data_IF_231794957559
#
_entry.id   IF_231794957559
#
_cell.length_a   1.000
_cell.length_b   1.000
_cell.length_c   1.000
_cell.angle_alpha   90.00
_cell.angle_beta   90.00
_cell.angle_gamma   90.00
#
_symmetry.space_group_name_H-M   'P 1'
#
loop_
_entity.id
_entity.type
_entity.pdbx_description
1 polymer ?
#
# COMPACT_ATOMS: atom_id res chain seq x y z
N UNK A 1 8.43 14.20 -14.88
CA UNK A 1 8.15 13.06 -15.70
C UNK A 1 7.91 11.63 -15.17
N UNK A 2 7.00 11.26 -14.30
CA UNK A 2 6.42 10.32 -13.48
C UNK A 2 6.90 8.80 -14.64
N UNK A 3 7.95 7.92 -14.49
CA UNK A 3 8.41 6.83 -14.81
C UNK A 3 7.97 5.70 -14.30
N UNK A 4 6.78 4.54 -15.16
CA UNK A 4 6.48 3.88 -14.67
C UNK A 4 7.19 2.37 -15.22
N UNK A 5 7.79 1.51 -14.62
CA UNK A 5 7.75 0.10 -15.07
C UNK A 5 6.61 -1.13 -15.10
N UNK A 6 6.44 -1.44 -15.91
CA UNK A 6 5.95 -2.41 -16.47
C UNK A 6 6.43 -4.04 -17.15
N UNK A 7 5.90 -4.64 -16.25
CA UNK A 7 6.58 -6.17 -16.25
C UNK A 7 5.68 -7.30 -16.44
N UNK A 8 5.80 -7.15 -17.78
CA UNK A 8 4.82 -8.32 -18.36
C UNK A 8 5.35 -9.19 -19.74
N UNK A 9 4.98 -10.29 -19.85
CA UNK A 9 5.88 -11.43 -20.55
C UNK A 9 5.53 -11.11 -22.09
N UNK A 10 3.65 -11.10 -21.87
CA UNK A 10 3.27 -11.38 -23.12
C UNK A 10 2.85 -9.52 -23.89
N UNK A 11 4.07 -9.96 -25.20
CA UNK A 11 4.55 -8.36 -25.87
C UNK A 11 3.27 -7.33 -26.50
N UNK A 12 2.61 -8.40 -26.87
CA UNK A 12 1.56 -7.19 -27.62
C UNK A 12 0.60 -6.82 -26.52
N UNK A 13 0.80 -7.28 -25.15
CA UNK A 13 -0.62 -6.57 -24.01
C UNK A 13 0.61 -5.45 -23.05
N UNK A 14 2.09 -6.00 -23.63
CA UNK A 14 2.80 -4.92 -23.13
C UNK A 14 2.69 -3.50 -23.66
N UNK A 15 2.95 -3.64 -25.28
CA UNK A 15 3.19 -2.18 -26.25
C UNK A 15 1.73 -2.11 -25.86
N UNK A 16 0.76 -2.60 -25.81
CA UNK A 16 -0.78 -1.85 -25.75
C UNK A 16 -0.96 -1.09 -24.01
N UNK A 17 -0.14 -1.25 -23.28
CA UNK A 17 0.13 -1.01 -21.78
C UNK A 17 1.04 0.37 -22.15
N UNK A 18 2.12 0.16 -22.69
CA UNK A 18 3.13 0.87 -23.06
C UNK A 18 2.70 2.26 -23.87
N UNK A 19 1.98 2.08 -24.86
CA UNK A 19 1.03 2.80 -26.10
C UNK A 19 0.51 4.19 -24.71
N UNK A 20 -0.60 3.75 -24.63
CA UNK A 20 -1.34 4.45 -23.21
C UNK A 20 -0.90 4.85 -22.09
N UNK A 21 -0.07 4.75 -21.42
CA UNK A 21 0.59 5.12 -20.71
C UNK A 21 1.50 6.13 -21.04
N UNK A 22 2.29 5.98 -22.08
CA UNK A 22 3.33 7.20 -22.94
C UNK A 22 2.21 8.43 -23.43
N UNK A 23 0.70 8.01 -23.99
CA UNK A 23 0.12 8.58 -24.41
C UNK A 23 -0.71 10.30 -23.29
N UNK A 24 -0.24 9.49 -22.22
CA UNK A 24 -0.83 10.44 -20.91
C UNK A 24 0.22 11.08 -20.38
N UNK A 25 1.40 10.67 -21.53
CA UNK A 25 3.03 11.93 -20.88
C UNK A 25 3.75 11.33 -19.83
N UNK A 26 3.29 10.18 -19.53
CA UNK A 26 4.15 9.23 -18.75
C UNK A 26 5.84 8.40 -19.70
N UNK A 27 6.89 8.08 -18.71
CA UNK A 27 7.90 7.82 -19.23
C UNK A 27 8.08 6.31 -18.64
N UNK A 28 8.07 5.35 -19.74
CA UNK A 28 7.75 4.03 -20.23
C UNK A 28 9.16 3.09 -19.97
N UNK A 29 9.19 2.09 -19.04
CA UNK A 29 10.10 0.76 -19.39
C UNK A 29 9.24 -0.21 -19.77
N UNK A 30 9.51 -0.89 -20.32
CA UNK A 30 8.86 -2.49 -20.36
C UNK A 30 10.03 -3.70 -20.41
N UNK A 31 10.29 -4.37 -19.54
CA UNK A 31 10.59 -5.50 -18.89
C UNK A 31 9.69 -7.26 -19.04
N UNK A 32 9.95 -8.18 -19.80
CA UNK A 32 9.30 -8.91 -19.70
C UNK A 32 9.65 -10.42 -18.69
N UNK A 33 10.43 -10.25 -17.55
CA UNK A 33 10.36 -11.20 -16.65
C UNK A 33 10.71 -9.78 -15.43
N UNK A 34 11.02 -10.67 -14.01
CA UNK A 34 11.15 -10.55 -12.60
C UNK A 34 12.19 -10.49 -12.22
N UNK A 35 13.53 -10.66 -13.02
CA UNK A 35 14.91 -10.46 -12.67
C UNK A 35 14.90 -9.37 -13.35
N UNK A 36 14.76 -9.04 -14.39
CA UNK A 36 15.14 -8.10 -15.12
C UNK A 36 14.63 -6.54 -14.88
N UNK A 37 12.90 -6.54 -13.77
CA UNK A 37 12.38 -6.11 -13.19
C UNK A 37 12.98 -5.46 -12.04
N UNK A 38 13.44 -6.25 -11.21
CA UNK A 38 14.53 -6.01 -10.04
C UNK A 38 15.60 -4.79 -10.58
N UNK A 39 16.12 -5.77 -11.26
CA UNK A 39 17.19 -4.91 -11.62
C UNK A 39 16.60 -3.38 -12.12
N UNK A 40 16.28 -3.00 -12.90
CA UNK A 40 15.68 -1.94 -13.27
C UNK A 40 15.21 -1.40 -12.57
N UNK A 41 14.47 -1.77 -10.94
CA UNK A 41 14.16 -1.17 -10.21
C UNK A 41 15.62 -0.61 -9.30
N UNK A 42 16.82 -0.78 -9.31
CA UNK A 42 18.04 -0.29 -8.69
C UNK A 42 18.52 0.38 -9.92
N UNK A 43 17.96 0.46 -11.28
CA UNK A 43 18.87 1.86 -11.61
C UNK A 43 17.99 2.99 -11.75
N UNK A 44 18.81 4.06 -12.39
CA UNK A 44 18.45 5.31 -12.58
C UNK A 44 17.39 5.72 -14.53
N UNK A 45 16.95 6.23 -14.59
CA UNK A 45 16.10 7.10 -13.03
C UNK A 45 15.38 6.29 -12.75
N UNK A 46 14.57 7.09 -11.43
CA UNK A 46 14.06 5.75 -10.59
C UNK A 46 12.57 5.44 -10.83
N UNK A 47 12.03 4.35 -10.36
CA UNK A 47 10.90 4.32 -10.72
C UNK A 47 9.59 4.74 -10.08
N UNK A 48 8.47 5.48 -10.45
CA UNK A 48 7.74 5.83 -9.60
C UNK A 48 5.97 5.47 -9.49
N UNK A 49 6.16 4.07 -10.74
CA UNK A 49 4.83 2.72 -10.12
C UNK A 49 5.57 2.00 -10.77
N UNK A 50 4.97 0.54 -10.55
CA UNK A 50 4.60 -0.46 -11.13
C UNK A 50 3.82 -1.02 -11.68
N UNK A 51 3.16 -1.34 -12.87
CA UNK A 51 2.79 -2.29 -13.20
C UNK A 51 2.90 -3.95 -13.50
N UNK A 52 2.57 -4.78 -13.23
CA UNK A 52 3.48 -6.03 -12.47
C UNK A 52 2.43 -7.44 -12.67
N UNK A 53 2.90 -8.27 -14.19
CA UNK A 53 1.97 -9.62 -14.23
C UNK A 53 2.26 -10.21 -12.94
N UNK A 54 1.73 -11.58 -12.61
CA UNK A 54 1.38 -12.25 -11.64
C UNK A 54 2.11 -13.31 -12.68
N UNK A 55 1.91 -13.63 -13.53
CA UNK A 55 2.14 -14.34 -14.25
C UNK A 55 3.58 -14.36 -15.25
N UNK A 56 4.41 -14.48 -14.48
CA UNK A 56 5.85 -14.51 -15.68
C UNK A 56 6.75 -15.19 -15.17
N UNK A 57 8.05 -15.28 -16.52
CA UNK A 57 8.73 -16.67 -16.48
C UNK A 57 9.44 -16.67 -15.30
N UNK A 58 10.23 -17.56 -14.83
CA UNK A 58 11.14 -17.51 -13.85
C UNK A 58 10.28 -17.67 -12.17
N UNK A 59 10.29 -16.04 -12.12
CA UNK A 59 10.40 -15.20 -10.79
C UNK A 59 8.77 -14.80 -10.61
N UNK A 60 7.35 -15.15 -10.24
CA UNK A 60 6.37 -14.67 -10.22
C UNK A 60 6.23 -13.40 -9.82
N UNK A 61 5.23 -12.65 -10.15
CA UNK A 61 4.85 -11.33 -9.48
C UNK A 61 5.25 -11.01 -8.64
N UNK A 62 4.18 -12.01 -7.35
CA UNK A 62 4.46 -12.27 -5.64
C UNK A 62 5.75 -11.49 -5.33
N UNK A 63 6.80 -12.41 -5.94
CA UNK A 63 7.94 -12.79 -5.41
C UNK A 63 8.50 -11.38 -5.80
N UNK A 64 8.41 -11.08 -7.22
CA UNK A 64 8.97 -9.25 -7.45
C UNK A 64 8.24 -8.23 -6.54
N UNK A 65 7.18 -8.35 -6.16
CA UNK A 65 6.56 -7.24 -5.10
C UNK A 65 6.91 -7.89 -3.59
N UNK A 66 7.14 -9.00 -3.18
CA UNK A 66 7.92 -8.97 -1.96
C UNK A 66 9.21 -8.38 -2.32
N UNK A 67 10.38 -8.90 -3.18
CA UNK A 67 11.62 -8.75 -3.31
C UNK A 67 11.50 -6.92 -2.99
N UNK A 68 10.73 -6.39 -3.73
CA UNK A 68 10.70 -4.75 -4.07
C UNK A 68 10.39 -4.29 -2.31
N UNK A 69 9.43 -4.84 -1.33
CA UNK A 69 9.23 -4.33 -0.38
C UNK A 69 10.19 -4.78 0.94
N UNK A 70 10.89 -5.88 0.77
CA UNK A 70 12.05 -6.05 1.66
C UNK A 70 12.97 -5.42 1.16
N UNK A 71 13.13 -5.08 -0.02
CA UNK A 71 14.22 -3.32 -0.06
C UNK A 71 14.41 -2.14 0.33
N UNK A 72 13.09 -2.10 1.45
CA UNK A 72 12.62 -1.15 1.88
C UNK A 72 11.76 0.03 0.90
N UNK A 73 11.70 -0.57 -0.20
CA UNK A 73 11.13 0.36 -1.78
C UNK A 73 9.44 0.32 -1.73
N UNK A 74 8.74 0.96 -1.27
CA UNK A 74 6.97 1.61 -1.14
C UNK A 74 6.62 2.14 -2.37
N UNK A 75 7.22 1.97 -3.66
CA UNK A 75 6.58 2.15 -4.90
C UNK A 75 5.38 1.52 -4.67
N UNK A 76 4.55 2.35 -5.23
CA UNK A 76 3.10 1.76 -5.62
C UNK A 76 3.42 0.81 -6.87
N UNK A 77 2.35 -0.61 -6.48
CA UNK A 77 2.52 -1.71 -7.21
C UNK A 77 0.97 -1.90 -8.35
N UNK A 78 0.86 -2.01 -9.33
CA UNK A 78 -0.20 -2.69 -9.68
C UNK A 78 -0.24 -4.00 -10.28
N UNK A 79 -0.98 -4.73 -9.64
CA UNK A 79 -1.15 -6.25 -10.27
C UNK A 79 -1.79 -6.63 -11.09
N UNK A 80 -1.62 -7.04 -12.42
CA UNK A 80 -1.99 -7.93 -13.26
C UNK A 80 -1.98 -8.83 -13.21
N UNK A 81 -3.43 -9.27 -13.06
CA UNK A 81 -3.92 -10.61 -13.02
C UNK A 81 -4.99 -11.75 -13.63
N UNK A 82 -4.65 -13.12 -14.18
CA UNK A 82 -6.11 -13.90 -14.63
C UNK A 82 -6.69 -14.49 -13.42
N UNK A 83 -6.22 -14.59 -12.65
CA UNK A 83 -6.87 -15.57 -11.66
C UNK A 83 -7.71 -14.36 -10.77
N UNK A 84 -8.78 -15.01 -10.30
CA UNK A 84 -9.90 -15.02 -9.56
C UNK A 84 -10.19 -15.05 -8.44
N UNK A 85 -9.16 -15.99 -7.66
CA UNK A 85 -9.25 -16.53 -6.76
C UNK A 85 -9.07 -15.40 -5.41
N UNK A 86 -10.27 -15.23 -4.28
CA UNK A 86 -9.90 -14.81 -3.17
C UNK A 86 -8.28 -14.93 -2.59
N UNK A 87 -7.82 -16.15 -2.65
CA UNK A 87 -7.03 -16.62 -1.82
C UNK A 87 -5.74 -15.81 -2.75
N UNK A 88 -5.60 -15.71 -4.49
CA UNK A 88 -4.78 -15.52 -4.87
C UNK A 88 -4.66 -13.45 -4.44
N UNK A 89 -5.76 -13.01 -4.08
CA UNK A 89 -5.40 -11.65 -3.87
C UNK A 89 -5.05 -11.48 -2.67
N UNK A 90 -5.39 -12.19 -1.70
CA UNK A 90 -4.82 -12.16 -0.47
C UNK A 90 -3.68 -12.42 -0.61
N UNK A 91 -3.19 -13.29 -1.39
CA UNK A 91 -1.17 -13.29 -1.40
C UNK A 91 -0.26 -12.07 -1.86
N UNK A 92 -1.45 -12.04 -3.14
CA UNK A 92 -0.73 -9.87 -3.33
C UNK A 92 -0.54 -9.15 -2.42
N UNK A 93 -1.83 -9.19 -1.95
CA UNK A 93 -1.87 -7.81 -0.78
C UNK A 93 -0.72 -8.44 0.29
N UNK A 94 -0.80 -9.28 0.63
CA UNK A 94 0.58 -9.90 1.85
C UNK A 94 1.65 -9.38 1.36
N UNK A 95 2.13 -9.56 -0.28
CA UNK A 95 3.07 -9.57 -0.72
C UNK A 95 3.08 -7.80 -1.19
N UNK A 96 2.29 -7.11 -0.87
CA UNK A 96 2.59 -5.49 -0.69
C UNK A 96 1.75 -4.92 -1.72
N UNK A 97 1.07 -5.68 -3.10
CA UNK A 97 0.81 -4.71 -3.83
C UNK A 97 -0.36 -3.70 -3.18
N UNK A 98 -0.49 -2.82 -4.07
CA UNK A 98 -1.67 -1.91 -3.62
C UNK A 98 -2.52 -1.86 -3.87
N UNK A 99 -3.09 -2.29 -5.66
CA UNK A 99 -4.05 -2.85 -6.50
C UNK A 99 -4.37 -3.78 -7.49
N UNK A 100 -5.27 -4.24 -7.62
CA UNK A 100 -5.73 -5.69 -8.38
C UNK A 100 -6.28 -5.30 -9.34
N UNK A 101 -5.67 -5.66 -10.87
CA UNK A 101 -6.36 -5.33 -11.84
C UNK A 101 -6.26 -6.88 -12.22
N UNK A 102 -7.88 -6.96 -12.54
CA UNK A 102 -7.81 -8.61 -13.16
C UNK A 102 -8.04 -8.35 -14.63
N UNK A 103 -6.88 -9.56 -15.21
CA UNK A 103 -7.19 -9.57 -16.70
C UNK A 103 -8.34 -10.68 -17.68
N UNK A 104 -9.29 -10.35 -17.74
CA UNK A 104 -9.50 -8.92 -19.06
C UNK A 104 -9.68 -7.85 -18.61
N UNK A 105 -8.73 -6.54 -18.73
CA UNK A 105 -9.34 -5.24 -17.87
C UNK A 105 -9.36 -4.64 -18.99
N UNK A 106 -9.76 -3.31 -19.07
CA UNK A 106 -9.93 -1.81 -19.58
C UNK A 106 -8.79 -0.97 -19.36
N UNK A 107 -8.07 -0.55 -20.47
CA UNK A 107 -6.95 0.10 -20.66
C UNK A 107 -7.36 1.45 -19.75
N UNK A 108 -8.63 2.18 -20.03
CA UNK A 108 -8.78 3.32 -19.28
C UNK A 108 -8.94 2.59 -17.67
N UNK A 109 -9.57 1.42 -17.24
CA UNK A 109 -9.75 1.40 -15.84
C UNK A 109 -7.96 1.53 -15.63
N UNK A 110 -7.30 0.73 -16.29
CA UNK A 110 -5.67 1.00 -15.65
C UNK A 110 -5.52 2.48 -15.73
N UNK A 111 -5.15 2.78 -16.60
CA UNK A 111 -5.28 4.59 -16.61
C UNK A 111 -5.37 5.42 -15.53
N UNK A 112 -6.99 5.11 -14.93
CA UNK A 112 -7.53 5.88 -14.06
C UNK A 112 -6.29 5.31 -12.45
N UNK A 113 -6.48 4.03 -12.54
CA UNK A 113 -5.53 3.42 -11.07
C UNK A 113 -4.06 4.34 -11.39
N UNK A 114 -3.46 3.98 -12.60
CA UNK A 114 -2.01 4.97 -12.49
C UNK A 114 -2.33 6.31 -12.00
N UNK A 115 -3.14 6.52 -12.44
CA UNK A 115 -3.39 8.77 -12.51
C UNK A 115 -3.42 8.28 -10.86
N UNK A 116 -4.29 7.91 -10.28
CA UNK A 116 -4.38 8.05 -9.01
C UNK A 116 -3.54 7.75 -8.01
N UNK A 117 -2.90 6.22 -8.41
CA UNK A 117 -1.63 6.33 -7.61
C UNK A 117 -0.33 7.15 -7.36
N UNK A 118 -0.06 8.15 -8.91
CA UNK A 118 0.99 8.75 -9.41
C UNK A 118 0.56 10.22 -8.06
N UNK A 119 -1.04 10.51 -8.29
CA UNK A 119 -1.56 11.96 -7.75
C UNK A 119 -0.91 12.16 -6.39
N UNK A 120 -1.60 11.18 -5.57
CA UNK A 120 -1.22 10.50 -4.35
C UNK A 120 0.69 10.23 -3.73
N UNK A 121 1.54 9.61 -4.46
CA UNK A 121 2.64 9.97 -4.63
C UNK A 121 3.07 11.39 -4.71
N UNK A 122 2.83 12.27 -5.93
CA UNK A 122 3.12 13.62 -6.06
C UNK A 122 2.88 14.52 -5.11
N UNK A 123 1.50 14.37 -3.93
CA UNK A 123 1.16 15.30 -3.18
C UNK A 123 2.10 15.20 -2.09
N UNK A 124 2.40 13.70 -1.79
CA UNK A 124 3.96 13.24 -0.71
C UNK A 124 5.10 13.69 -0.82
N UNK A 125 5.79 14.07 -2.03
CA UNK A 125 6.85 14.83 -2.82
C UNK A 125 7.14 15.92 -2.90
N UNK A 126 5.98 16.95 -3.11
CA UNK A 126 5.75 17.98 -3.34
C UNK A 126 5.27 18.80 -1.78
N UNK A 127 5.82 18.57 -1.05
CA UNK A 127 5.78 19.46 0.54
C UNK A 127 6.80 19.36 1.66
N UNK A 128 7.81 18.97 0.75
CA UNK A 128 9.29 18.76 1.70
C UNK A 128 9.90 20.69 1.83
N UNK A 129 9.14 21.56 1.30
CA UNK A 129 9.25 22.67 1.44
C UNK A 129 8.47 23.71 1.31
N UNK A 130 7.98 24.19 2.82
CA UNK A 130 6.96 25.39 3.40
C UNK A 130 5.53 24.95 3.00
N UNK A 131 5.57 24.72 4.56
CA UNK A 131 3.89 25.56 4.87
C UNK A 131 3.52 25.16 6.58
N UNK A 132 3.43 25.67 7.84
CA UNK A 132 3.55 25.49 8.65
C UNK A 132 2.55 23.75 9.21
N UNK A 133 2.36 23.19 10.21
CA UNK A 133 1.52 21.96 10.87
C UNK A 133 0.34 22.29 10.51
N UNK A 134 -0.30 21.83 9.73
CA UNK A 134 -1.73 21.99 8.97
C UNK A 134 -2.73 21.38 9.83
N UNK A 135 -3.83 22.16 10.33
CA UNK A 135 -4.78 21.66 11.64
C UNK A 135 -5.47 20.53 10.61
N UNK A 136 -4.80 19.91 9.70
CA UNK A 136 -5.15 18.27 9.04
C UNK A 136 -4.35 17.02 9.36
N UNK A 137 -3.30 17.27 10.26
CA UNK A 137 -2.37 16.16 10.47
C UNK A 137 -3.19 15.49 12.21
N UNK A 138 -3.66 14.17 11.70
CA UNK A 138 -4.05 13.54 13.43
C UNK A 138 -2.81 13.03 14.08
N UNK A 139 -2.84 12.91 14.94
CA UNK A 139 -1.57 13.01 16.30
C UNK A 139 -2.04 11.57 17.56
N UNK A 140 -1.43 10.52 17.14
CA UNK A 140 -1.61 9.51 18.05
C UNK A 140 -0.65 9.12 18.93
N UNK A 141 0.13 9.04 20.25
CA UNK A 141 1.47 8.62 20.87
C UNK A 141 2.25 9.75 20.58
N UNK A 142 3.60 9.26 19.41
CA UNK A 142 4.63 9.75 18.99
C UNK A 142 4.64 10.51 17.41
N UNK A 143 3.06 10.10 16.71
CA UNK A 143 2.88 9.66 15.35
C UNK A 143 1.97 10.81 14.96
N UNK A 144 2.52 11.65 13.69
CA UNK A 144 1.71 12.32 13.33
C UNK A 144 1.09 11.74 11.69
N UNK A 145 0.12 11.92 11.17
CA UNK A 145 -0.32 11.35 9.84
C UNK A 145 -1.54 12.45 9.36
N UNK A 146 -0.82 12.93 7.91
CA UNK A 146 -1.61 13.54 7.33
C UNK A 146 -2.58 12.61 6.25
N UNK A 147 -3.65 12.85 6.38
CA UNK A 147 -4.39 11.61 4.99
C UNK A 147 -4.85 12.57 4.32
N UNK A 148 -4.91 13.91 4.17
CA UNK A 148 -4.71 14.45 2.60
C UNK A 148 -3.43 14.17 2.08
N UNK A 149 -2.48 14.59 2.59
CA UNK A 149 -0.97 14.06 1.94
C UNK A 149 -0.27 12.80 1.50
N UNK A 150 -0.86 12.10 2.55
CA UNK A 150 -0.41 10.61 2.41
C UNK A 150 0.93 10.57 3.26
N UNK A 151 1.13 11.38 3.61
CA UNK A 151 2.24 11.45 5.04
C UNK A 151 2.42 11.46 6.33
N UNK A 152 3.31 9.98 7.18
CA UNK A 152 3.72 10.02 8.12
C UNK A 152 4.51 10.31 8.80
N UNK A 153 4.73 10.57 10.07
CA UNK A 153 6.10 10.30 10.65
C UNK A 153 5.75 9.94 12.10
N UNK A 154 7.19 9.40 12.74
CA UNK A 154 6.62 8.94 14.13
C UNK A 154 8.40 9.91 15.11
N UNK A 155 8.07 10.39 15.79
CA UNK A 155 9.32 11.58 16.19
C UNK A 155 9.90 12.44 15.48
N UNK A 156 9.04 12.74 14.54
CA UNK A 156 9.52 13.82 13.88
C UNK A 156 10.00 13.09 12.42
N UNK A 157 10.64 11.58 12.39
CA UNK A 157 11.50 10.95 11.39
C UNK A 157 10.02 10.38 10.51
N UNK A 158 9.96 10.33 9.14
CA UNK A 158 9.24 9.98 8.14
C UNK A 158 8.83 8.55 7.84
N UNK A 159 7.81 8.22 8.09
CA UNK A 159 7.02 6.56 8.04
C UNK A 159 6.83 6.56 6.87
N UNK A 160 7.63 5.88 6.07
CA UNK A 160 6.64 5.30 4.73
C UNK A 160 5.79 4.47 4.70
N UNK A 161 4.46 4.33 4.67
CA UNK A 161 3.44 3.67 4.13
C UNK A 161 2.97 3.22 3.02
N UNK A 162 3.38 1.85 2.65
CA UNK A 162 1.89 1.78 1.02
C UNK A 162 0.62 2.27 1.11
N UNK A 163 -0.01 2.43 -0.13
CA UNK A 163 -1.17 2.67 0.28
C UNK A 163 -2.40 1.89 1.04
N UNK A 164 -2.01 0.61 0.96
CA UNK A 164 -2.85 0.00 1.85
C UNK A 164 -2.82 0.16 3.01
N UNK A 165 -1.69 -0.20 3.63
CA UNK A 165 -1.33 0.60 5.06
C UNK A 165 -1.77 1.89 5.53
N UNK A 166 -1.65 2.31 4.86
CA UNK A 166 -2.36 4.20 5.18
C UNK A 166 -3.56 3.80 5.07
N UNK A 167 -4.70 3.43 4.20
CA UNK A 167 -5.80 3.13 4.29
C UNK A 167 -6.12 2.76 5.42
N UNK A 168 -5.85 1.29 5.71
CA UNK A 168 -6.39 0.73 7.04
C UNK A 168 -6.09 1.64 7.78
N UNK A 169 -4.70 2.47 8.36
CA UNK A 169 -4.52 3.41 9.03
C UNK A 169 -6.33 4.08 9.32
N UNK A 170 -6.24 5.16 7.99
CA UNK A 170 -7.31 5.83 8.26
C UNK A 170 -8.25 5.12 8.81
N UNK A 171 -8.81 4.14 7.70
CA UNK A 171 -10.30 3.32 8.37
C UNK A 171 -10.74 3.16 10.16
N UNK A 172 -9.32 2.64 10.69
CA UNK A 172 -9.20 2.88 11.97
C UNK A 172 -9.12 4.00 12.77
N UNK A 173 -8.55 5.07 12.62
CA UNK A 173 -8.82 6.35 12.92
C UNK A 173 -10.49 6.70 12.65
N UNK A 174 -10.67 6.41 11.70
CA UNK A 174 -12.06 6.94 11.40
C UNK A 174 -13.44 5.97 12.53
N UNK A 175 -12.70 5.22 12.79
CA UNK A 175 -13.39 3.86 13.68
C UNK A 175 -12.67 4.61 15.31
N UNK A 176 -12.19 5.42 15.62
CA UNK A 176 -11.57 5.30 16.86
C UNK A 176 -12.62 5.08 18.06
N UNK A 177 -11.67 3.70 19.12
CA UNK A 177 -12.24 3.83 20.36
C UNK A 177 -13.27 2.57 20.04
N UNK A 178 -13.83 2.32 18.32
CA UNK A 178 -14.73 0.81 18.48
C UNK A 178 -14.17 -0.24 17.95
N UNK A 179 -14.48 -0.97 18.37
CA UNK A 179 -14.11 -2.66 17.91
C UNK A 179 -14.63 -3.08 16.61
N UNK A 180 -13.69 -3.17 15.65
CA UNK A 180 -13.96 -3.23 14.01
C UNK A 180 -13.49 -4.80 13.62
N UNK A 181 -14.40 -5.08 13.41
CA UNK A 181 -14.36 -6.95 13.29
C UNK A 181 -13.55 -6.69 11.76
N UNK A 182 -12.78 -8.36 12.01
CA UNK A 182 -11.38 -8.39 10.55
C UNK A 182 -12.16 -8.47 9.53
N UNK A 183 -13.64 -9.24 9.33
CA UNK A 183 -14.44 -9.39 8.25
C UNK A 183 -14.54 -7.80 7.39
N UNK A 184 -15.35 -6.47 8.29
CA UNK A 184 -15.48 -5.38 7.99
C UNK A 184 -14.47 -4.68 7.85
N UNK A 185 -12.52 -5.11 8.09
CA UNK A 185 -11.82 -4.43 7.75
C UNK A 185 -11.58 -4.82 6.52
N UNK A 186 -11.42 -6.03 6.41
CA UNK A 186 -11.20 -7.09 5.51
C UNK A 186 -11.88 -6.09 3.58
N UNK A 187 -13.56 -5.97 3.92
CA UNK A 187 -14.14 -5.69 3.45
C UNK A 187 -13.85 -4.37 2.93
N UNK A 188 -13.94 -3.38 3.72
CA UNK A 188 -13.77 -1.77 3.50
C UNK A 188 -12.35 -1.59 3.38
N UNK A 189 -11.24 -2.26 3.09
CA UNK A 189 -9.88 -1.53 3.11
C UNK A 189 -9.46 -2.51 1.61
N UNK A 190 -9.41 -3.47 1.42
CA UNK A 190 -9.40 -4.35 0.69
C UNK A 190 -10.32 -4.66 -0.41
N UNK A 191 -11.76 -4.62 -0.04
CA UNK A 191 -12.59 -4.92 -1.01
C UNK A 191 -13.03 -6.10 -0.96
N UNK A 192 -12.52 -7.40 -0.19
CA UNK A 192 -12.92 -8.56 -0.03
C UNK A 192 -13.46 -9.18 0.57
N UNK A 193 -14.65 -9.96 0.39
CA UNK A 193 -15.80 -10.72 1.15
C UNK A 193 -15.79 -12.05 1.79
N UNK A 194 -15.87 -12.21 2.82
CA UNK A 194 -16.20 -13.19 3.44
C UNK A 194 -14.73 -13.67 4.77
N UNK A 195 -14.73 -14.83 5.12
CA UNK A 195 -14.31 -15.13 6.22
C UNK A 195 -12.43 -15.67 5.56
N UNK A 196 -12.15 -15.97 4.93
CA UNK A 196 -11.10 -16.33 4.01
C UNK A 196 -10.52 -15.16 3.83
N UNK A 197 -9.39 -14.90 4.09
CA UNK A 197 -7.98 -14.09 4.33
C UNK A 197 -8.15 -12.88 5.43
N UNK A 198 -9.23 -13.03 6.68
CA UNK A 198 -8.75 -12.61 7.51
C UNK A 198 -7.34 -12.39 8.07
N UNK A 199 -6.88 -13.24 8.30
CA UNK A 199 -4.94 -13.03 8.09
C UNK A 199 -3.94 -12.22 7.92
N UNK A 200 -4.89 -11.66 6.79
CA UNK A 200 -4.01 -10.48 5.99
C UNK A 200 -4.15 -9.56 7.18
N UNK A 201 -5.66 -9.07 7.48
CA UNK A 201 -5.38 -8.23 8.19
C UNK A 201 -5.02 -7.90 9.60
N UNK A 202 -4.28 -9.46 10.37
CA UNK A 202 -3.25 -9.83 11.03
C UNK A 202 -2.38 -9.19 11.02
N UNK A 203 -1.45 -9.49 9.69
CA UNK A 203 -0.36 -9.27 8.94
C UNK A 203 0.02 -7.69 8.65
N UNK A 204 -1.22 -6.91 8.32
CA UNK A 204 -0.99 -5.52 8.01
C UNK A 204 -1.04 -4.65 9.60
N UNK A 205 -1.90 -5.02 10.21
CA UNK A 205 -1.87 -4.78 11.36
C UNK A 205 -0.19 -5.06 12.25
N UNK A 206 0.34 -6.09 12.24
CA UNK A 206 1.55 -6.01 13.05
C UNK A 206 2.66 -4.83 12.07
N UNK A 207 2.32 -5.19 11.12
CA UNK A 207 3.36 -4.08 10.21
C UNK A 207 3.30 -2.60 10.88
N UNK A 208 1.84 -2.27 10.57
CA UNK A 208 1.58 -0.17 12.23
C UNK A 208 1.75 -0.49 12.95
N UNK A 209 2.04 -1.87 13.65
CA UNK A 209 2.49 -1.69 15.12
C UNK A 209 3.88 -1.51 15.04
N UNK A 210 4.80 -2.28 14.45
CA UNK A 210 6.28 -2.08 14.26
C UNK A 210 6.67 -0.75 13.74
N UNK A 211 5.58 0.44 13.16
CA UNK A 211 6.04 1.38 12.18
C UNK A 211 5.86 2.52 13.67
N UNK A 212 4.51 1.93 14.50
CA UNK A 212 3.69 3.05 15.46
C UNK A 212 3.91 3.03 16.77
N UNK A 213 3.78 1.52 16.77
CA UNK A 213 4.26 1.30 18.09
C UNK A 213 5.47 1.37 18.48
N UNK A 214 6.04 1.92 20.35
CA UNK A 214 7.24 1.78 20.79
C UNK A 214 7.98 -0.22 20.83
N UNK A 215 6.39 -0.65 21.41
CA UNK A 215 7.05 -2.30 21.85
C UNK A 215 5.14 -2.94 20.95
N UNK A 216 5.88 -3.32 19.50
CA UNK A 216 4.87 -3.84 19.00
C UNK A 216 4.21 -5.25 19.86
N UNK A 217 5.12 -5.74 20.55
CA UNK A 217 4.06 -6.96 21.39
C UNK A 217 3.28 -6.53 22.76
N UNK A 218 3.50 -5.47 22.81
CA UNK A 218 2.73 -4.38 23.87
C UNK A 218 1.66 -3.38 23.30
N UNK A 219 0.78 -3.38 22.06
CA UNK A 219 0.30 -2.57 21.46
C UNK A 219 -0.24 -1.42 22.09
N UNK A 220 -0.84 -0.23 22.47
CA UNK A 220 -1.05 0.50 23.22
C UNK A 220 -2.13 1.07 22.42
N UNK A 221 -1.98 1.10 20.97
CA UNK A 221 -3.36 2.33 20.00
C UNK A 221 -3.87 0.97 19.19
N UNK A 222 -2.97 -0.03 18.61
CA UNK A 222 -3.75 -1.26 17.71
C UNK A 222 -3.61 -2.14 18.28
N UNK A 223 -5.05 -2.27 19.38
CA UNK A 223 -5.53 -3.01 20.60
C UNK A 223 -6.21 -4.24 20.07
N UNK A 224 -6.05 -6.08 19.73
CA UNK A 224 -6.60 -7.12 19.14
C UNK A 224 -7.44 -7.11 20.42
N UNK A 225 -8.62 -7.43 19.93
CA UNK A 225 -9.86 -7.91 20.91
C UNK A 225 -9.88 -9.02 20.37
N UNK A 226 -10.25 -9.83 21.27
CA UNK A 226 -10.08 -11.95 20.90
C UNK A 226 -11.32 -12.41 20.33
N UNK A 227 -10.82 -12.89 19.37
CA UNK A 227 -12.09 -13.23 18.85
C UNK A 227 -13.46 -12.67 18.02
N UNK A 228 -12.63 -11.24 17.87
CA UNK A 228 -13.78 -9.83 16.91
C UNK A 228 -12.50 -9.60 16.16
N UNK A 229 -11.66 -8.50 16.66
CA UNK A 229 -11.23 -7.94 15.25
C UNK A 229 -9.98 -6.90 16.06
N UNK A 230 -9.96 -5.39 15.94
CA UNK A 230 -9.51 -4.23 16.19
C UNK A 230 -10.00 -3.53 16.68
N UNK A 231 -9.63 -2.56 17.84
CA UNK A 231 -9.55 -1.78 18.08
C UNK A 231 -8.56 -0.65 18.22
N UNK A 232 -8.38 0.78 17.54
CA UNK A 232 -7.70 1.94 17.25
C UNK A 232 -8.17 2.95 18.70
N UNK A 233 -7.03 3.56 19.61
CA UNK A 233 -7.11 4.28 20.49
C UNK A 233 -5.92 5.36 20.21
N UNK A 234 -5.92 6.33 20.09
CA UNK A 234 -4.99 7.38 19.60
C UNK A 234 -4.58 7.85 21.14
N UNK A 235 -5.08 7.86 22.20
CA UNK A 235 -4.09 8.11 23.68
C UNK A 235 -4.55 7.47 24.62
N UNK A 236 -4.15 6.25 25.52
CA UNK A 236 -5.10 5.93 26.79
C UNK A 236 -5.61 7.02 27.30
N UNK A 237 -6.89 7.40 27.28
CA UNK A 237 -7.73 8.15 28.04
C UNK A 237 -7.47 7.96 29.77
N UNK A 238 -7.05 9.04 30.14
CA UNK A 238 -6.97 8.84 31.91
C UNK A 238 -6.48 7.56 32.39
N UNK A 239 -4.94 7.38 32.82
CA UNK A 239 -4.58 6.93 34.06
C UNK A 239 -4.54 8.15 34.74
N UNK A 240 -5.52 9.16 35.46
CA UNK A 240 -5.60 10.09 36.93
C UNK A 240 -4.58 9.02 37.70
N UNK A 241 -3.44 10.10 37.72
CA UNK A 241 -2.81 9.60 38.88
C UNK A 241 -3.64 10.28 40.03
N UNK A 242 -4.75 9.32 40.71
CA UNK A 242 -4.52 9.18 42.14
C UNK A 242 -4.37 7.88 42.64
N UNK A 243 -3.48 7.74 43.75
CA UNK A 243 -3.04 6.99 44.69
C UNK A 243 -1.64 6.74 44.65
#
# INVERSE_FOLDING_TARGET
>A
MSHILVVEDEHHLAIGIQYNLEGEGLSVTVVGDGQAALERMEASPPVDLVVLDIMLPGMSGYDVCEAIRNAGNNVPVVMLTARTLVEDRIRGFNAGTDVYLQKPFDLDELLSVVRNLLARRGRAAGTAASERPSDSAYRFGSAEVNFTTWEASVRGEPVRLTNLEMKLLKYLVEHEGKVVPREELLKNVWGLSGTSGTRTVDTFILTLRKRFEDDPSKPVHFLSVRGTGYRFVADRAGRSADG
#
